data_IF_432053269054
#
_entry.id   IF_432053269054
#
_cell.length_a   1.000
_cell.length_b   1.000
_cell.length_c   1.000
_cell.angle_alpha   90.00
_cell.angle_beta   90.00
_cell.angle_gamma   90.00
#
_symmetry.space_group_name_H-M   'P 1'
#
loop_
_entity.id
_entity.type
_entity.pdbx_description
1 polymer ?
#
# COMPACT_ATOMS: atom_id res chain seq x y z
N UNK A 1 -9.08 18.93 4.88
CA UNK A 1 -8.52 18.41 4.16
C UNK A 1 -9.06 19.51 2.73
N UNK A 2 -7.71 19.93 1.75
CA UNK A 2 -8.72 20.85 0.55
C UNK A 2 -10.15 19.96 -0.06
N UNK A 3 -10.63 20.58 -0.86
CA UNK A 3 -11.22 19.91 -1.76
C UNK A 3 -10.55 19.88 -3.03
N UNK A 4 -10.97 19.08 -3.76
CA UNK A 4 -10.26 18.89 -5.12
C UNK A 4 -10.59 20.02 -5.70
N UNK A 5 -9.37 20.75 -6.59
CA UNK A 5 -9.74 21.89 -7.53
C UNK A 5 -9.42 21.11 -9.18
N UNK A 6 -9.96 22.17 -10.08
CA UNK A 6 -9.31 21.91 -11.18
C UNK A 6 -8.83 23.13 -12.16
N UNK A 7 -7.83 23.02 -12.79
CA UNK A 7 -7.59 24.08 -13.55
C UNK A 7 -8.21 24.26 -14.55
N UNK A 8 -8.02 25.20 -15.88
CA UNK A 8 -8.69 25.78 -16.70
C UNK A 8 -8.44 24.82 -17.98
N UNK A 9 -7.16 23.83 -17.81
CA UNK A 9 -7.22 22.58 -18.77
C UNK A 9 -7.65 21.40 -18.07
N UNK A 10 -8.60 21.44 -16.98
CA UNK A 10 -9.33 20.32 -16.88
C UNK A 10 -8.40 19.80 -15.47
N UNK A 11 -6.99 19.82 -15.39
CA UNK A 11 -6.20 18.97 -14.63
C UNK A 11 -7.17 19.24 -13.36
N UNK A 12 -6.88 18.09 -12.28
CA UNK A 12 -7.07 17.92 -11.00
C UNK A 12 -5.92 18.35 -10.13
N UNK A 13 -6.14 18.94 -8.91
CA UNK A 13 -5.37 19.15 -7.67
C UNK A 13 -5.95 18.89 -6.52
N UNK A 14 -5.02 18.56 -6.00
CA UNK A 14 -5.45 18.45 -4.31
C UNK A 14 -3.83 18.97 -3.22
N UNK A 15 -4.50 19.47 -1.87
CA UNK A 15 -3.12 19.66 -1.38
C UNK A 15 -3.95 19.27 0.46
N UNK A 16 -2.46 18.77 0.77
CA UNK A 16 -3.08 18.42 2.75
C UNK A 16 -1.74 18.30 3.17
N UNK A 17 -1.30 19.49 3.73
CA UNK A 17 -0.43 19.50 4.57
C UNK A 17 0.97 19.66 3.46
N UNK A 18 1.66 18.72 3.64
CA UNK A 18 3.06 18.52 2.77
C UNK A 18 2.53 17.71 1.89
N UNK A 19 1.93 17.42 1.72
CA UNK A 19 1.36 16.15 0.26
C UNK A 19 0.28 17.26 -0.52
N UNK A 20 0.99 17.42 -1.40
CA UNK A 20 0.16 17.72 -3.14
C UNK A 20 0.09 16.72 -4.25
N UNK A 21 -1.08 16.93 -4.93
CA UNK A 21 -1.59 15.93 -5.99
C UNK A 21 -2.18 16.97 -7.17
N UNK A 22 -1.15 16.26 -8.65
CA UNK A 22 -1.69 16.89 -9.75
C UNK A 22 -2.05 15.91 -10.81
N UNK A 23 -3.29 15.88 -11.41
CA UNK A 23 -3.45 14.82 -11.86
C UNK A 23 -3.90 15.55 -13.67
N UNK A 24 -3.63 14.80 -14.72
CA UNK A 24 -3.80 15.04 -16.26
C UNK A 24 -2.44 15.67 -16.51
N UNK A 25 -1.43 15.97 -15.89
CA UNK A 25 -0.45 16.82 -15.44
C UNK A 25 1.22 16.09 -15.62
N UNK A 26 1.75 15.99 -16.21
CA UNK A 26 2.17 16.56 -17.63
C UNK A 26 0.78 16.36 -18.81
N UNK A 27 0.27 14.89 -18.74
CA UNK A 27 -0.25 14.56 -20.03
C UNK A 27 -1.40 13.56 -19.05
N UNK A 28 -2.21 13.35 -20.42
CA UNK A 28 -3.37 12.60 -19.83
C UNK A 28 -3.23 11.51 -18.87
N UNK A 29 -4.12 11.05 -18.22
CA UNK A 29 -3.57 9.54 -16.90
C UNK A 29 -2.65 10.06 -16.13
N UNK A 30 -1.98 10.88 -16.27
CA UNK A 30 -0.59 10.55 -15.83
C UNK A 30 -0.39 11.81 -14.27
N UNK A 31 0.14 11.54 -13.50
CA UNK A 31 0.32 12.31 -11.70
C UNK A 31 1.44 12.66 -11.18
N UNK A 32 1.47 13.36 -10.58
CA UNK A 32 2.87 13.80 -9.65
C UNK A 32 2.01 14.29 -8.52
N UNK A 33 2.96 13.92 -7.46
CA UNK A 33 2.97 13.48 -5.95
C UNK A 33 3.83 14.26 -5.43
N UNK A 34 3.98 15.48 -4.70
CA UNK A 34 4.45 15.92 -4.22
C UNK A 34 4.47 15.54 -2.66
N UNK A 35 5.27 15.02 -1.87
CA UNK A 35 5.58 14.52 -0.17
C UNK A 35 6.88 15.05 0.46
N UNK A 36 6.88 16.44 1.33
CA UNK A 36 8.42 16.79 1.13
C UNK A 36 8.87 17.22 0.16
N UNK A 37 10.51 17.02 0.47
CA UNK A 37 11.03 17.33 -0.99
C UNK A 37 10.91 16.34 -2.33
N UNK A 38 10.31 14.66 -1.82
CA UNK A 38 10.19 14.06 -2.61
C UNK A 38 9.07 14.60 -3.89
N UNK A 39 9.34 14.11 -5.25
CA UNK A 39 8.40 14.15 -6.59
C UNK A 39 8.61 13.02 -6.77
N UNK A 40 7.31 12.87 -7.21
CA UNK A 40 7.20 11.17 -7.43
C UNK A 40 5.69 11.55 -8.52
N UNK A 41 6.43 10.63 -10.17
CA UNK A 41 5.45 11.42 -11.34
C UNK A 41 5.29 9.64 -11.46
N UNK A 42 3.96 9.56 -11.90
CA UNK A 42 3.02 7.87 -12.28
C UNK A 42 3.80 8.17 -13.71
N UNK A 43 4.40 6.79 -14.73
CA UNK A 43 4.15 6.48 -15.37
C UNK A 43 2.82 5.64 -15.75
N UNK A 44 3.07 6.07 -17.37
CA UNK A 44 1.43 5.66 -17.66
C UNK A 44 1.35 4.28 -17.92
N UNK A 45 0.35 3.93 -17.34
CA UNK A 45 -0.17 2.55 -17.61
C UNK A 45 -0.13 2.25 -19.19
N UNK A 46 -0.02 0.99 -20.10
CA UNK A 46 -0.07 0.47 -21.47
C UNK A 46 -0.61 -0.71 -21.40
N UNK A 47 -2.15 -0.83 -22.10
CA UNK A 47 -2.86 -2.04 -22.45
C UNK A 47 -1.96 -2.15 -23.69
N UNK A 48 -1.36 -3.52 -23.95
CA UNK A 48 -0.89 -3.74 -24.93
C UNK A 48 0.21 -2.54 -25.57
N UNK A 49 0.21 -2.59 -26.40
CA UNK A 49 1.16 -1.21 -27.33
C UNK A 49 0.44 0.36 -27.05
N UNK A 50 -0.74 0.71 -26.68
CA UNK A 50 -0.84 2.09 -26.26
C UNK A 50 -0.95 2.52 -25.34
N UNK A 51 0.09 3.55 -24.44
CA UNK A 51 0.29 4.28 -23.33
C UNK A 51 -0.97 5.06 -23.30
N UNK A 52 -1.68 4.93 -22.35
CA UNK A 52 -2.66 6.25 -21.45
C UNK A 52 -2.72 7.34 -21.84
N UNK A 53 -1.21 7.83 -22.03
CA UNK A 53 -1.02 9.29 -22.76
C UNK A 53 -1.36 9.51 -23.92
N UNK A 54 -2.34 8.52 -24.72
CA UNK A 54 -3.16 8.74 -26.45
C UNK A 54 -4.51 8.72 -25.99
N UNK A 55 -5.00 8.44 -24.32
CA UNK A 55 -6.21 8.57 -24.16
C UNK A 55 -6.99 9.72 -23.93
N UNK A 56 -7.90 9.19 -24.61
CA UNK A 56 -9.50 10.58 -24.53
C UNK A 56 -9.74 10.89 -22.51
N UNK A 57 -9.97 12.13 -22.04
CA UNK A 57 -10.02 12.21 -20.86
C UNK A 57 -11.77 11.94 -21.13
N UNK A 58 -11.60 11.45 -20.35
CA UNK A 58 -13.39 10.46 -19.77
C UNK A 58 -13.54 11.45 -18.71
N UNK A 59 -14.46 10.90 -17.94
CA UNK A 59 -15.38 11.32 -16.70
C UNK A 59 -14.20 11.71 -15.03
N UNK A 60 -14.40 12.98 -14.51
CA UNK A 60 -13.64 13.28 -13.42
C UNK A 60 -14.38 13.39 -12.57
N UNK A 61 -14.71 12.90 -11.33
CA UNK A 61 -16.17 12.55 -10.35
C UNK A 61 -15.01 13.22 -8.91
N UNK A 62 -15.18 14.41 -8.43
CA UNK A 62 -14.75 14.44 -6.94
C UNK A 62 -16.02 14.21 -6.05
N UNK A 63 -15.60 13.67 -5.05
CA UNK A 63 -16.37 12.87 -3.75
C UNK A 63 -15.72 13.58 -2.40
N UNK A 64 -16.42 13.92 -1.49
CA UNK A 64 -15.91 13.94 -0.24
C UNK A 64 -16.94 13.47 0.62
N UNK A 65 -16.22 13.11 1.88
CA UNK A 65 -17.26 12.64 3.05
C UNK A 65 -17.27 13.45 3.77
N UNK A 66 -19.35 13.08 4.13
CA UNK A 66 -19.34 13.97 5.34
C UNK A 66 -18.85 14.75 6.33
N UNK A 67 -17.63 13.57 7.18
CA UNK A 67 -16.93 14.11 8.17
C UNK A 67 -15.75 14.95 7.65
N UNK A 68 -15.43 15.12 6.27
CA UNK A 68 -14.45 15.76 5.53
C UNK A 68 -13.49 15.04 5.75
N UNK A 69 -13.01 14.43 6.27
CA UNK A 69 -11.60 13.40 6.49
C UNK A 69 -11.27 12.26 4.89
N UNK A 70 -11.86 12.52 4.23
CA UNK A 70 -11.78 11.55 3.33
C UNK A 70 -12.03 12.71 2.02
N UNK A 71 -11.45 12.60 0.71
CA UNK A 71 -11.46 12.66 -0.68
C UNK A 71 -11.18 12.31 -1.59
N UNK A 72 -12.57 11.69 -2.73
CA UNK A 72 -11.83 10.70 -3.62
C UNK A 72 -11.95 11.15 -5.40
N UNK A 73 -11.23 10.68 -5.57
CA UNK A 73 -11.40 11.49 -7.55
C UNK A 73 -11.43 10.12 -8.34
N UNK A 74 -12.62 10.19 -8.71
CA UNK A 74 -12.69 8.94 -9.78
C UNK A 74 -12.63 9.17 -10.82
N UNK A 75 -12.23 8.59 -11.79
CA UNK A 75 -11.36 9.16 -13.44
C UNK A 75 -11.75 7.90 -14.10
N UNK A 76 -11.91 8.05 -15.34
CA UNK A 76 -11.66 7.01 -16.69
C UNK A 76 -10.90 7.52 -18.09
N UNK A 77 -10.12 6.90 -18.47
CA UNK A 77 -9.53 7.46 -19.28
C UNK A 77 -9.95 6.24 -20.68
N UNK A 78 -10.41 6.02 -21.77
CA UNK A 78 -10.06 5.45 -22.75
C UNK A 78 -9.12 6.09 -23.89
N UNK A 79 -8.90 4.37 -24.55
CA UNK A 79 -7.51 4.42 -25.62
C UNK A 79 -8.47 4.65 -26.75
N UNK A 80 -8.28 5.71 -27.68
CA UNK A 80 -9.38 5.15 -28.69
C UNK A 80 -8.93 4.29 -30.37
N UNK A 81 -8.10 3.85 -30.03
CA UNK A 81 -7.32 2.78 -30.82
C UNK A 81 -7.11 1.30 -30.45
N UNK A 82 -7.19 0.41 -31.80
CA UNK A 82 -7.59 -1.16 -31.50
C UNK A 82 -8.54 -1.17 -30.99
N UNK A 83 -8.47 -1.92 -29.50
CA UNK A 83 -9.69 -2.71 -29.29
C UNK A 83 -10.66 -1.47 -28.08
N UNK A 84 -10.30 -0.59 -27.96
CA UNK A 84 -10.65 0.48 -27.20
C UNK A 84 -10.23 0.12 -25.22
N UNK A 85 -9.17 -0.17 -24.76
CA UNK A 85 -8.97 -0.48 -23.68
C UNK A 85 -9.00 0.87 -22.40
N UNK A 86 -10.21 0.33 -21.93
CA UNK A 86 -10.10 1.74 -20.79
C UNK A 86 -9.48 1.73 -19.58
N UNK A 87 -9.23 2.36 -18.54
CA UNK A 87 -8.04 2.70 -17.76
C UNK A 87 -9.36 3.35 -16.68
N UNK A 88 -9.31 2.61 -15.31
CA UNK A 88 -10.48 3.90 -14.63
C UNK A 88 -9.15 3.96 -13.15
N UNK A 89 -9.40 4.55 -12.74
CA UNK A 89 -8.59 5.53 -11.37
C UNK A 89 -9.28 5.79 -10.38
N UNK A 90 -9.36 5.08 -9.24
CA UNK A 90 -10.06 5.78 -7.79
C UNK A 90 -8.92 6.55 -6.84
N UNK A 91 -8.69 7.69 -6.85
CA UNK A 91 -7.74 8.32 -5.58
C UNK A 91 -8.40 8.55 -4.48
N UNK A 92 -8.11 7.94 -3.49
CA UNK A 92 -8.42 8.20 -2.03
C UNK A 92 -7.29 9.23 -0.99
N UNK A 93 -7.55 10.28 -1.15
CA UNK A 93 -7.33 10.75 -0.46
C UNK A 93 -7.32 11.25 1.14
N UNK A 94 -6.68 10.71 2.22
CA UNK A 94 -6.60 10.81 3.48
C UNK A 94 -5.27 11.63 4.33
N UNK A 95 -5.30 12.28 5.62
CA UNK A 95 -4.40 12.89 6.15
C UNK A 95 -2.77 12.09 5.89
N UNK A 96 -2.11 12.55 5.34
CA UNK A 96 -0.62 12.26 4.87
C UNK A 96 -0.82 11.19 3.93
N UNK A 97 -2.08 10.33 3.41
CA UNK A 97 -2.46 9.03 2.77
C UNK A 97 -2.72 9.90 1.32
N UNK A 98 -2.35 8.70 0.30
CA UNK A 98 -2.78 8.55 -0.91
C UNK A 98 -3.03 6.92 -1.06
N UNK A 99 -4.33 6.60 -1.31
CA UNK A 99 -4.70 5.23 -2.07
C UNK A 99 -5.53 5.31 -3.40
N UNK A 100 -4.40 4.70 -4.32
CA UNK A 100 -4.39 4.57 -5.95
C UNK A 100 -5.40 2.98 -6.79
N UNK A 101 -6.26 3.19 -6.65
CA UNK A 101 -7.09 1.64 -7.38
C UNK A 101 -6.88 2.13 -8.84
N UNK A 102 -6.36 1.30 -9.56
CA UNK A 102 -6.15 1.37 -10.68
C UNK A 102 -6.70 -0.18 -11.74
N UNK A 103 -8.54 0.22 -12.52
CA UNK A 103 -9.11 -0.88 -12.95
C UNK A 103 -8.66 -0.93 -14.79
N UNK A 104 -8.03 -1.92 -15.32
CA UNK A 104 -8.02 -2.38 -16.62
C UNK A 104 -9.37 -2.59 -17.22
N UNK A 105 -10.35 -2.11 -17.87
CA UNK A 105 -11.33 -2.47 -18.62
C UNK A 105 -10.72 -2.92 -20.23
N UNK A 106 -10.89 -4.06 -19.83
CA UNK A 106 -10.67 -4.93 -21.46
C UNK A 106 -11.72 -5.41 -21.90
N UNK A 107 -11.91 -5.04 -22.96
CA UNK A 107 -13.39 -5.70 -23.74
C UNK A 107 -12.81 -7.00 -24.45
N UNK A 108 -13.40 -7.85 -24.91
CA UNK A 108 -14.08 -9.37 -25.13
C UNK A 108 -12.65 -9.34 -25.97
N UNK A 109 -13.06 -8.39 -27.09
CA UNK A 109 -11.95 -8.52 -28.01
C UNK A 109 -10.47 -7.94 -28.00
N UNK A 110 -10.17 -7.76 -26.40
CA UNK A 110 -8.64 -7.46 -26.13
C UNK A 110 -8.01 -8.23 -26.26
N UNK A 111 -6.97 -8.31 -27.34
CA UNK A 111 -5.94 -9.87 -27.18
C UNK A 111 -5.02 -9.30 -26.64
N UNK A 112 -5.04 -9.81 -25.15
CA UNK A 112 -3.77 -9.67 -23.82
C UNK A 112 -2.17 -9.47 -24.31
N UNK A 113 -1.72 -8.70 -25.00
CA UNK A 113 -0.59 -9.36 -25.30
C UNK A 113 0.71 -9.30 -24.04
N UNK A 114 0.39 -8.18 -23.28
CA UNK A 114 1.37 -7.54 -22.38
C UNK A 114 0.07 -5.87 -21.35
N UNK A 115 0.21 -5.84 -20.01
CA UNK A 115 -0.51 -5.16 -19.36
C UNK A 115 0.98 -4.25 -18.57
N UNK A 116 1.22 -3.09 -18.73
CA UNK A 116 1.95 -2.52 -17.65
C UNK A 116 0.92 -1.49 -16.83
N UNK A 117 1.10 -1.70 -15.67
CA UNK A 117 0.41 -0.77 -14.49
C UNK A 117 1.00 0.84 -14.44
N UNK A 118 1.95 1.05 -15.22
CA UNK A 118 2.88 2.34 -14.83
C UNK A 118 3.66 1.91 -14.52
N UNK A 119 3.83 2.26 -13.33
CA UNK A 119 4.76 2.85 -12.03
C UNK A 119 5.14 4.39 -11.45
N UNK A 120 6.54 4.69 -10.84
CA UNK A 120 6.85 5.86 -10.21
C UNK A 120 8.13 6.14 -10.52
N UNK A 121 8.49 7.41 -11.03
CA UNK A 121 9.87 8.28 -11.22
C UNK A 121 9.64 8.88 -9.77
N UNK A 122 10.60 8.81 -8.87
CA UNK A 122 11.16 9.44 -7.36
C UNK A 122 12.18 10.20 -8.09
N UNK A 123 12.17 11.81 -7.27
CA UNK A 123 13.26 12.29 -7.46
C UNK A 123 13.15 12.60 -5.96
N UNK A 124 14.53 13.45 -6.06
CA UNK A 124 15.42 14.51 -4.52
C UNK A 124 14.98 13.15 -3.61
N UNK A 125 15.72 11.78 -3.55
CA UNK A 125 15.79 10.78 -3.17
C UNK A 125 17.08 10.64 -2.64
N UNK A 126 17.54 10.51 -1.13
CA UNK A 126 18.31 10.02 -0.22
C UNK A 126 18.58 9.05 -0.23
N UNK A 127 17.57 8.53 0.38
CA UNK A 127 18.07 6.90 1.00
C UNK A 127 16.69 5.73 0.75
N UNK A 128 17.37 4.60 0.54
CA UNK A 128 15.55 3.85 0.84
C UNK A 128 15.78 2.47 1.47
N UNK A 129 14.10 1.76 1.35
CA UNK A 129 14.61 0.40 2.07
C UNK A 129 13.23 -0.14 1.43
N UNK A 130 13.72 -1.36 1.16
CA UNK A 130 12.82 -2.15 -0.03
C UNK A 130 12.09 -3.50 1.46
N UNK A 131 10.82 -3.66 1.14
CA UNK A 131 10.40 -5.22 1.86
C UNK A 131 9.54 -5.81 1.40
N UNK A 132 10.29 -6.84 0.53
CA UNK A 132 9.44 -7.68 -0.14
C UNK A 132 8.58 -8.54 0.32
N UNK A 133 7.63 -9.69 -0.34
CA UNK A 133 7.15 -10.18 -0.11
C UNK A 133 7.81 -11.55 0.94
N UNK A 134 7.56 -12.12 1.93
CA UNK A 134 8.24 -13.08 2.91
C UNK A 134 7.71 -14.44 2.55
N UNK A 135 9.10 -14.90 2.25
CA UNK A 135 8.84 -16.57 1.37
C UNK A 135 8.67 -17.64 2.60
N UNK A 136 9.09 -17.78 3.80
CA UNK A 136 8.33 -18.43 5.02
C UNK A 136 8.01 -17.45 6.50
N UNK A 137 8.06 -16.87 6.58
CA UNK A 137 7.60 -16.12 7.49
C UNK A 137 6.45 -15.15 7.47
N UNK A 138 5.71 -14.83 8.60
CA UNK A 138 4.77 -13.51 8.65
C UNK A 138 5.03 -12.50 8.98
N UNK A 139 6.18 -11.98 9.60
CA UNK A 139 6.49 -10.77 9.34
C UNK A 139 7.44 -9.93 8.03
N UNK A 140 7.51 -9.15 8.04
CA UNK A 140 7.49 -8.79 7.18
C UNK A 140 9.23 -7.76 8.02
N UNK A 141 10.39 -8.24 6.66
CA UNK A 141 11.60 -7.51 7.26
C UNK A 141 11.86 -6.79 6.13
N UNK A 142 12.16 -5.52 6.11
CA UNK A 142 12.83 -4.36 5.20
C UNK A 142 14.51 -4.66 5.12
N UNK A 143 14.57 -4.42 4.04
CA UNK A 143 16.32 -4.75 3.46
C UNK A 143 17.14 -3.49 4.53
N UNK A 144 18.56 -3.72 4.06
CA UNK A 144 18.83 -2.52 5.03
C UNK A 144 19.00 -1.02 3.59
N UNK A 145 19.37 -0.28 5.00
CA UNK A 145 19.04 1.13 3.93
C UNK A 145 20.01 1.41 3.39
N UNK A 146 19.61 1.78 1.49
CA UNK A 146 20.10 1.71 0.58
C UNK A 146 20.68 3.71 0.00
N UNK A 147 22.05 3.53 0.31
CA UNK A 147 21.96 5.54 0.01
C UNK A 147 22.14 5.20 -1.37
N UNK A 148 21.25 6.56 -1.97
CA UNK A 148 21.00 6.14 -3.48
C UNK A 148 22.15 7.19 -4.52
N UNK A 149 22.62 8.27 -3.95
CA UNK A 149 23.91 8.82 -4.30
C UNK A 149 25.05 8.26 -4.20
N UNK A 150 25.51 7.06 -3.45
CA UNK A 150 26.09 6.12 -3.97
C UNK A 150 26.03 5.14 -5.02
N UNK A 151 24.73 5.13 -5.75
CA UNK A 151 24.74 3.85 -6.47
C UNK A 151 25.39 4.14 -7.71
N UNK A 152 25.70 3.42 -8.63
CA UNK A 152 25.94 3.63 -10.23
C UNK A 152 25.19 4.26 -10.85
N UNK A 153 24.60 4.67 -11.71
CA UNK A 153 23.85 4.93 -13.14
C UNK A 153 23.29 3.52 -13.33
N UNK A 154 22.05 2.89 -14.14
CA UNK A 154 21.80 1.81 -14.19
C UNK A 154 21.22 0.68 -12.99
N UNK A 155 22.02 1.29 -12.02
CA UNK A 155 22.16 0.18 -10.67
C UNK A 155 20.24 -0.27 -10.37
N UNK A 156 20.58 -1.82 -10.42
CA UNK A 156 19.36 -2.61 -10.36
C UNK A 156 19.11 -2.47 -8.81
N UNK A 157 18.13 -1.81 -8.42
CA UNK A 157 18.02 -2.20 -6.49
C UNK A 157 16.89 -3.15 -6.38
N UNK A 158 16.02 -3.90 -7.13
CA UNK A 158 15.01 -4.54 -7.28
C UNK A 158 14.64 -5.37 -8.60
N UNK A 159 14.39 -6.49 -9.06
CA UNK A 159 13.44 -6.94 -10.17
C UNK A 159 13.20 -8.47 -9.92
N UNK A 160 12.26 -8.32 -9.92
CA UNK A 160 11.33 -9.75 -9.37
C UNK A 160 10.22 -10.50 -9.94
N UNK A 161 9.27 -11.04 -9.79
CA UNK A 161 8.29 -11.52 -10.52
C UNK A 161 6.85 -10.84 -9.31
N UNK A 162 7.08 -10.54 -8.26
CA UNK A 162 6.12 -9.82 -7.47
C UNK A 162 6.40 -8.71 -6.86
N UNK A 163 5.56 -7.62 -6.78
CA UNK A 163 5.70 -6.37 -6.28
C UNK A 163 6.19 -6.47 -4.70
N UNK A 164 7.09 -5.53 -4.59
CA UNK A 164 7.84 -5.15 -3.19
C UNK A 164 6.29 -5.03 -2.15
N UNK A 165 6.29 -5.40 -1.05
CA UNK A 165 5.32 -5.01 -0.08
C UNK A 165 5.13 -3.49 0.23
N UNK A 166 6.42 -2.88 0.77
CA UNK A 166 6.63 -1.31 1.08
C UNK A 166 7.90 -0.88 0.69
N UNK A 167 8.21 0.06 0.44
CA UNK A 167 9.33 0.99 -0.21
C UNK A 167 9.03 2.22 0.52
N UNK A 168 10.42 2.79 1.48
CA UNK A 168 10.53 3.95 2.28
C UNK A 168 11.52 4.91 1.39
N UNK A 169 11.10 5.90 1.19
CA UNK A 169 11.53 6.76 0.61
C UNK A 169 12.08 7.86 1.52
N UNK A 170 13.01 8.28 1.64
CA UNK A 170 13.79 8.94 2.48
C UNK A 170 14.07 10.26 1.44
N UNK A 171 13.71 11.90 1.82
CA UNK A 171 13.82 12.85 0.76
C UNK A 171 14.93 13.20 1.00
N UNK A 172 15.49 14.62 0.35
CA UNK A 172 16.58 15.73 0.73
C UNK A 172 16.17 16.53 2.21
N UNK A 173 14.87 16.25 2.63
CA UNK A 173 14.61 17.25 3.76
C UNK A 173 14.09 16.22 4.83
N UNK A 174 15.10 14.80 4.37
CA UNK A 174 14.82 13.99 5.72
C UNK A 174 13.80 13.30 5.98
N UNK A 175 12.20 13.93 5.66
CA UNK A 175 11.42 13.06 5.38
C UNK A 175 11.32 11.67 5.15
N UNK A 176 9.87 11.28 5.12
CA UNK A 176 10.05 9.67 5.32
C UNK A 176 8.50 9.70 3.94
N UNK A 177 8.19 9.00 2.76
CA UNK A 177 7.00 8.46 3.12
C UNK A 177 7.27 6.94 2.29
N UNK A 178 6.15 6.05 2.80
CA UNK A 178 5.79 4.60 1.57
C UNK A 178 5.35 4.82 1.30
N UNK A 179 5.95 3.95 -0.33
CA UNK A 179 4.79 3.04 -0.93
C UNK A 179 3.98 1.80 -0.28
N UNK A 180 2.94 1.43 -0.36
CA UNK A 180 2.55 0.23 0.17
C UNK A 180 1.34 -0.33 -1.06
N UNK A 181 2.20 -1.94 -0.92
CA UNK A 181 0.85 -2.33 -2.19
C UNK A 181 -0.12 -2.12 -1.30
N UNK A 182 -1.71 -2.50 -2.15
CA UNK A 182 -3.25 -2.87 -1.37
C UNK A 182 -3.11 -4.41 -0.81
N UNK A 183 -4.26 -4.91 -0.71
CA UNK A 183 -4.33 -6.41 -0.14
C UNK A 183 -4.32 -7.46 -1.01
N UNK A 184 -5.19 -6.88 -2.50
CA UNK A 184 -5.03 -7.60 -3.74
C UNK A 184 -3.76 -8.93 -3.94
N UNK A 185 -2.52 -8.49 -3.53
CA UNK A 185 -1.27 -9.49 -4.06
C UNK A 185 -1.50 -10.44 -4.33
N UNK A 186 -2.48 -11.04 -4.53
CA UNK A 186 -2.43 -12.28 -4.97
C UNK A 186 -3.51 -12.40 -6.60
N UNK A 187 -4.03 -11.49 -6.62
CA UNK A 187 -3.76 -10.70 -7.95
C UNK A 187 -3.12 -10.99 -8.91
N UNK A 188 -1.75 -10.71 -8.79
CA UNK A 188 -0.71 -10.77 -9.05
C UNK A 188 0.17 -12.06 -9.34
N UNK A 189 -0.15 -12.61 -9.12
CA UNK A 189 0.19 -14.60 -9.43
C UNK A 189 -0.85 -14.73 -10.27
N UNK A 190 -1.53 -14.17 -11.28
CA UNK A 190 -2.60 -14.39 -12.68
C UNK A 190 -1.51 -15.10 -13.51
N UNK A 191 -0.21 -14.03 -13.68
CA UNK A 191 0.53 -14.52 -14.51
C UNK A 191 1.16 -15.77 -14.58
N UNK A 192 0.75 -16.52 -13.29
CA UNK A 192 1.48 -17.76 -12.96
C UNK A 192 0.46 -18.86 -13.89
N UNK A 193 -0.74 -18.58 -14.03
CA UNK A 193 -1.80 -19.11 -14.29
C UNK A 193 -2.36 -19.66 -16.01
N UNK A 194 -1.92 -18.31 -17.03
CA UNK A 194 -1.67 -18.26 -17.74
C UNK A 194 -0.20 -18.43 -18.16
N UNK A 195 0.12 -18.60 -19.44
CA UNK A 195 1.27 -18.71 -20.18
C UNK A 195 2.34 -17.23 -20.23
N UNK A 196 1.86 -16.52 -18.79
CA UNK A 196 2.67 -15.38 -19.05
C UNK A 196 3.87 -14.92 -17.93
N UNK A 197 4.13 -13.75 -17.63
CA UNK A 197 5.30 -13.26 -16.88
C UNK A 197 4.45 -12.27 -16.40
N UNK A 198 4.59 -11.42 -14.97
CA UNK A 198 4.86 -10.37 -14.34
C UNK A 198 6.59 -10.07 -13.70
N UNK A 199 6.50 -8.81 -13.82
CA UNK A 199 7.41 -7.97 -13.87
C UNK A 199 7.96 -6.51 -13.00
N UNK A 200 8.31 -6.48 -11.68
CA UNK A 200 8.48 -5.48 -10.95
C UNK A 200 10.12 -5.04 -10.91
N UNK A 201 10.13 -3.86 -11.44
CA UNK A 201 11.85 -3.58 -11.36
C UNK A 201 12.03 -2.26 -10.94
N UNK A 202 13.05 -1.95 -9.99
CA UNK A 202 13.79 -0.78 -9.34
C UNK A 202 15.07 -0.82 -10.10
N UNK A 203 15.23 0.94 -10.54
CA UNK A 203 16.26 0.81 -10.97
C UNK A 203 17.11 2.50 -10.84
N UNK A 204 18.24 2.70 -10.76
CA UNK A 204 18.34 4.20 -11.24
C UNK A 204 18.94 4.26 -12.28
N UNK A 205 18.13 5.85 -12.74
CA UNK A 205 18.31 6.22 -13.82
C UNK A 205 18.39 7.89 -13.58
N UNK A 206 19.59 8.62 -13.93
CA UNK A 206 20.12 9.98 -13.66
C UNK A 206 20.11 9.99 -11.85
N UNK A 207 18.90 11.37 -11.62
CA UNK A 207 19.03 11.90 -10.29
C UNK A 207 17.50 10.90 -9.77
N UNK A 208 17.40 9.97 -10.51
CA UNK A 208 15.90 9.66 -10.35
C UNK A 208 16.13 7.73 -10.27
N UNK A 209 14.99 7.70 -9.22
CA UNK A 209 14.71 6.00 -9.36
C UNK A 209 13.21 5.62 -9.55
N UNK A 210 13.57 4.54 -10.99
CA UNK A 210 12.08 4.47 -12.06
C UNK A 210 11.69 3.19 -11.04
N UNK A 211 10.41 2.76 -10.97
CA UNK A 211 9.86 1.67 -10.25
C UNK A 211 9.16 1.59 -11.70
N UNK A 212 8.96 0.46 -11.93
CA UNK A 212 8.20 0.12 -13.41
C UNK A 212 7.93 -1.28 -13.00
N UNK A 213 6.21 -1.19 -13.00
CA UNK A 213 5.20 -2.39 -12.95
C UNK A 213 4.46 -3.03 -14.37
N UNK A 214 5.42 -4.59 -14.36
CA UNK A 214 4.54 -4.96 -15.06
C UNK A 214 3.71 -6.24 -14.83
N UNK A 215 2.35 -5.66 -14.71
CA UNK A 215 1.46 -6.66 -14.34
C UNK A 215 1.45 -8.41 -15.55
N UNK A 216 1.81 -8.00 -16.64
CA UNK A 216 1.51 -9.00 -17.47
C UNK A 216 2.36 -8.93 -18.78
N UNK A 217 2.76 -9.82 -19.23
CA UNK A 217 3.39 -10.37 -20.38
C UNK A 217 3.04 -11.96 -20.70
N UNK A 218 3.00 -12.22 -21.81
CA UNK A 218 3.07 -13.54 -22.67
C UNK A 218 4.44 -13.64 -22.90
N UNK A 219 4.94 -15.15 -22.67
CA UNK A 219 6.18 -15.43 -22.98
C UNK A 219 5.76 -15.58 -24.47
N UNK A 220 7.14 -15.18 -25.27
CA UNK A 220 7.69 -15.44 -26.63
C UNK A 220 6.63 -16.72 -26.78
N UNK A 221 6.19 -17.10 -27.84
CA UNK A 221 5.50 -18.24 -28.62
C UNK A 221 4.58 -18.68 -28.17
N UNK A 222 3.84 -18.21 -27.12
CA UNK A 222 2.62 -18.52 -26.60
C UNK A 222 1.50 -17.93 -27.53
N UNK A 223 0.88 -18.51 -27.39
CA UNK A 223 -0.63 -17.93 -28.02
C UNK A 223 -1.28 -16.86 -27.13
N UNK A 224 -1.83 -15.57 -28.25
CA UNK A 224 -2.35 -15.01 -27.63
C UNK A 224 -3.88 -15.50 -27.20
N UNK A 225 -4.10 -15.00 -26.01
CA UNK A 225 -5.48 -15.24 -25.37
C UNK A 225 -5.98 -13.93 -25.24
N UNK A 226 -7.77 -14.24 -25.08
CA UNK A 226 -8.33 -13.35 -24.94
C UNK A 226 -8.25 -13.16 -22.99
N UNK A 227 -8.75 -11.54 -22.20
CA UNK A 227 -8.46 -12.11 -21.16
C UNK A 227 -9.46 -12.74 -20.27
N UNK A 228 -9.90 -13.28 -19.32
CA UNK A 228 -10.49 -14.19 -18.77
C UNK A 228 -11.72 -13.33 -18.43
N UNK A 229 -13.10 -14.32 -19.09
CA UNK A 229 -14.53 -13.06 -18.93
C UNK A 229 -14.72 -12.86 -17.90
N UNK A 230 -15.12 -11.24 -17.68
CA UNK A 230 -15.75 -10.93 -16.83
C UNK A 230 -14.52 -9.96 -15.24
N UNK A 231 -13.51 -10.05 -15.77
CA UNK A 231 -12.72 -9.38 -14.26
C UNK A 231 -11.64 -8.32 -15.03
N UNK A 232 -11.58 -7.30 -14.54
CA UNK A 232 -11.35 -6.31 -14.91
C UNK A 232 -9.47 -6.47 -14.06
N UNK A 233 -8.67 -6.42 -14.85
CA UNK A 233 -7.11 -6.38 -13.47
C UNK A 233 -6.85 -4.86 -13.02
N UNK A 234 -6.79 -5.19 -11.94
CA UNK A 234 -7.34 -4.34 -10.65
C UNK A 234 -5.85 -3.84 -10.41
N UNK A 235 -4.97 -3.15 -9.70
CA UNK A 235 -3.67 -2.14 -9.19
C UNK A 235 -3.75 -1.66 -8.38
N UNK A 236 -3.52 -2.03 -7.32
CA UNK A 236 -4.06 -1.35 -6.09
C UNK A 236 -2.77 -1.26 -4.86
N UNK A 237 -2.43 0.17 -4.99
CA UNK A 237 -1.09 0.55 -4.07
C UNK A 237 -1.42 1.86 -3.23
N UNK A 238 -0.78 2.50 -2.59
CA UNK A 238 -0.86 4.26 -1.77
C UNK A 238 0.69 4.43 -1.48
N UNK A 239 0.35 5.49 -1.21
CA UNK A 239 1.86 6.79 -0.32
C UNK A 239 1.16 7.09 0.84
N UNK A 240 2.26 7.20 1.77
CA UNK A 240 1.90 7.48 3.48
C UNK A 240 2.88 7.90 3.52
N UNK A 241 2.84 9.56 3.75
CA UNK A 241 3.61 10.29 4.53
C UNK A 241 3.94 9.24 6.02
N UNK A 242 5.35 9.08 6.69
CA UNK A 242 5.72 8.57 7.94
C UNK A 242 5.53 9.74 8.77
N UNK A 243 4.49 9.30 9.73
CA UNK A 243 4.77 10.29 11.18
C UNK A 243 5.80 10.26 11.85
N UNK A 244 6.57 11.67 11.61
CA UNK A 244 7.72 11.65 12.95
C UNK A 244 7.49 11.37 14.15
N UNK A 245 8.01 11.46 15.12
CA UNK A 245 7.52 10.96 16.75
C UNK A 245 7.57 12.52 17.27
N UNK A 246 6.30 13.12 17.61
CA UNK A 246 6.27 14.05 18.17
C UNK A 246 6.05 13.76 19.95
N UNK A 247 5.89 15.38 20.38
CA UNK A 247 6.06 15.17 21.66
C UNK A 247 4.81 14.92 22.32
N UNK A 248 3.53 15.24 21.05
CA UNK A 248 2.23 14.29 21.52
C UNK A 248 1.66 12.93 21.70
N UNK A 249 3.43 11.89 21.52
CA UNK A 249 3.03 10.58 21.79
C UNK A 249 2.83 10.70 23.03
N UNK A 250 2.86 11.50 24.16
CA UNK A 250 3.07 11.21 25.56
C UNK A 250 1.33 11.23 25.83
N UNK A 251 0.44 11.41 25.23
CA UNK A 251 -0.68 11.10 24.76
C UNK A 251 -1.09 10.43 26.04
N UNK A 252 -1.76 10.77 27.59
CA UNK A 252 -2.66 9.90 28.57
C UNK A 252 -3.93 8.86 27.87
N UNK A 253 -3.23 7.77 27.75
CA UNK A 253 -4.00 6.66 26.76
C UNK A 253 -4.93 6.18 27.76
N UNK A 254 -6.54 6.42 27.75
CA UNK A 254 -7.42 5.86 28.83
C UNK A 254 -7.62 4.64 29.11
N UNK A 255 -7.47 3.93 28.53
CA UNK A 255 -7.66 2.28 27.87
C UNK A 255 -6.15 2.10 26.49
N UNK A 256 -5.87 0.78 26.96
CA UNK A 256 -4.65 -0.17 26.23
C UNK A 256 -5.51 -1.44 25.64
N UNK A 257 -5.43 -1.66 24.50
CA UNK A 257 -5.78 -2.90 24.05
C UNK A 257 -4.78 -3.31 22.81
N UNK A 258 -3.74 -4.44 23.91
CA UNK A 258 -2.82 -5.17 22.93
C UNK A 258 -3.03 -6.42 22.51
N UNK A 259 -3.38 -6.63 21.26
CA UNK A 259 -3.61 -7.35 20.66
C UNK A 259 -2.72 -8.06 20.17
N UNK A 260 -1.89 -8.27 20.37
CA UNK A 260 -0.70 -9.30 20.45
C UNK A 260 -0.92 -10.47 21.70
N UNK A 261 -1.77 -9.80 22.86
CA UNK A 261 -1.40 -10.69 23.78
C UNK A 261 -2.74 -11.65 23.56
N UNK A 262 -3.69 -11.15 22.94
CA UNK A 262 -4.96 -11.38 22.52
C UNK A 262 -4.97 -13.09 22.09
N UNK A 263 -5.94 -13.95 22.83
CA UNK A 263 -6.07 -15.55 22.47
C UNK A 263 -7.04 -15.29 20.92
N UNK A 264 -6.49 -15.18 19.80
CA UNK A 264 -7.62 -15.38 18.48
C UNK A 264 -8.01 -16.65 18.28
N UNK A 265 -9.41 -17.09 17.78
CA UNK A 265 -9.88 -17.76 17.38
C UNK A 265 -8.84 -18.56 16.07
N UNK A 266 -9.03 -19.36 15.96
CA UNK A 266 -8.17 -19.77 14.45
C UNK A 266 -8.86 -19.36 13.16
N UNK A 267 -9.92 -19.00 12.80
CA UNK A 267 -10.33 -18.27 11.82
C UNK A 267 -9.72 -16.43 11.61
N UNK A 268 -9.35 -16.32 12.99
CA UNK A 268 -8.92 -14.91 12.28
C UNK A 268 -7.30 -14.74 12.36
N UNK A 269 -6.45 -15.94 12.69
CA UNK A 269 -5.15 -16.19 12.95
C UNK A 269 -4.85 -16.14 11.65
N UNK A 270 -3.69 -15.73 11.10
CA UNK A 270 -2.75 -15.08 9.71
C UNK A 270 -2.48 -16.81 9.66
N UNK A 271 -2.23 -17.02 8.52
CA UNK A 271 -1.81 -18.29 7.55
C UNK A 271 -0.45 -17.36 7.15
N UNK A 272 1.08 -18.50 7.38
CA UNK A 272 2.42 -17.96 6.84
C UNK A 272 2.27 -19.11 5.40
N UNK A 273 2.76 -18.26 4.83
CA UNK A 273 4.08 -18.89 3.16
C UNK A 273 4.25 -19.95 3.75
N UNK A 274 4.32 -20.45 4.89
CA UNK A 274 5.19 -21.63 5.53
C UNK A 274 3.86 -23.04 5.54
N UNK A 275 3.01 -22.30 5.67
CA UNK A 275 1.41 -23.18 5.96
C UNK A 275 1.03 -23.42 7.59
N UNK A 276 2.11 -22.43 8.12
CA UNK A 276 1.75 -22.76 9.49
C UNK A 276 0.63 -21.38 9.78
N UNK A 277 -0.39 -21.19 11.05
CA UNK A 277 -0.85 -20.12 11.67
C UNK A 277 -0.41 -19.97 12.98
N UNK A 278 -0.29 -18.57 12.95
CA UNK A 278 0.15 -17.76 13.96
C UNK A 278 -0.80 -17.40 14.79
N UNK A 279 -0.51 -17.09 16.18
CA UNK A 279 -1.38 -16.26 17.28
C UNK A 279 -1.52 -15.26 16.87
N UNK A 280 -1.79 -14.53 15.97
CA UNK A 280 -1.74 -12.70 15.61
C UNK A 280 -3.11 -12.65 14.27
N UNK A 281 -3.65 -12.06 14.58
CA UNK A 281 -5.02 -11.32 13.58
C UNK A 281 -4.45 -11.12 12.53
N UNK A 282 -5.36 -11.48 11.56
CA UNK A 282 -5.25 -10.85 10.32
C UNK A 282 -6.70 -10.06 10.08
N UNK A 283 -6.53 -8.67 9.95
CA UNK A 283 -7.27 -7.48 9.25
C UNK A 283 -8.61 -7.72 8.35
N UNK A 284 -7.66 -8.80 7.09
CA UNK A 284 -8.38 -8.96 6.29
C UNK A 284 -9.41 -10.24 6.68
N UNK A 285 -9.46 -10.70 8.02
CA UNK A 285 -10.18 -11.87 8.43
C UNK A 285 -11.83 -10.87 9.03
N UNK A 286 -12.73 -11.58 8.42
CA UNK A 286 -14.39 -11.12 8.82
C UNK A 286 -13.90 -11.31 9.77
N UNK A 287 -13.69 -12.79 10.94
CA UNK A 287 -13.48 -12.92 12.47
C UNK A 287 -12.72 -11.70 13.08
N UNK A 288 -11.90 -11.40 12.58
CA UNK A 288 -10.89 -10.37 13.25
C UNK A 288 -11.36 -8.92 13.06
N UNK A 289 -12.21 -8.37 12.37
CA UNK A 289 -12.92 -7.68 12.18
C UNK A 289 -14.64 -7.30 12.60
N UNK A 290 -15.07 -8.36 13.05
CA UNK A 290 -15.81 -8.62 13.88
C UNK A 290 -15.74 -8.74 15.19
N UNK A 291 -14.26 -9.16 16.07
CA UNK A 291 -13.66 -9.17 17.08
C UNK A 291 -13.83 -7.48 17.64
N UNK A 292 -13.08 -6.81 16.54
CA UNK A 292 -12.49 -5.55 16.84
C UNK A 292 -13.52 -4.36 16.83
N UNK A 293 -14.94 -4.38 15.94
CA UNK A 293 -15.90 -3.91 15.94
C UNK A 293 -16.11 -3.89 17.19
N UNK A 294 -16.81 -4.96 18.12
CA UNK A 294 -17.02 -5.26 19.41
C UNK A 294 -16.52 -4.64 20.19
N UNK A 295 -14.97 -4.67 20.24
CA UNK A 295 -14.38 -4.00 21.28
C UNK A 295 -14.60 -2.18 21.08
N UNK A 296 -14.76 -2.24 20.07
CA UNK A 296 -14.86 -0.55 19.87
C UNK A 296 -16.18 -0.21 20.25
N UNK A 297 -17.45 -0.97 19.84
CA UNK A 297 -18.73 -0.79 20.56
C UNK A 297 -18.91 -0.66 22.20
N UNK A 298 -17.83 -1.68 22.73
CA UNK A 298 -18.17 -1.59 24.00
C UNK A 298 -17.67 -0.41 24.67
N UNK A 299 -16.15 -0.43 24.04
CA UNK A 299 -15.88 1.25 24.54
C UNK A 299 -16.35 2.73 24.32
N UNK A 300 -17.36 2.79 23.38
CA UNK A 300 -17.98 3.26 22.65
C UNK A 300 -19.37 4.37 24.15
N UNK A 301 -19.77 3.29 24.53
CA UNK A 301 -20.89 2.92 26.01
C UNK A 301 -20.07 3.94 26.75
N UNK A 302 -18.71 3.94 27.05
CA UNK A 302 -18.24 4.58 28.18
C UNK A 302 -17.30 5.66 27.65
N UNK A 303 -16.79 5.64 26.87
CA UNK A 303 -16.51 7.11 26.04
C UNK A 303 -16.75 8.58 26.49
N UNK A 304 -15.84 9.34 26.73
CA UNK A 304 -16.09 10.92 27.00
C UNK A 304 -15.25 11.31 26.31
N UNK A 305 -15.63 12.86 26.01
CA UNK A 305 -14.69 13.76 25.46
C UNK A 305 -13.53 13.75 25.88
N UNK A 306 -12.84 13.61 24.32
CA UNK A 306 -10.89 14.24 24.67
C UNK A 306 -10.48 12.42 25.20
N UNK A 307 -11.44 11.49 25.19
CA UNK A 307 -10.47 10.07 25.30
C UNK A 307 -9.62 9.52 24.05
N UNK A 308 -8.55 9.08 24.39
CA UNK A 308 -7.82 8.62 23.43
C UNK A 308 -7.23 7.13 23.68
N UNK A 309 -8.27 5.67 23.18
CA UNK A 309 -8.21 4.56 23.45
C UNK A 309 -6.80 4.38 22.61
N UNK A 310 -5.53 3.57 22.85
CA UNK A 310 -4.51 3.11 22.07
C UNK A 310 -4.61 1.64 21.91
N UNK A 311 -4.68 0.88 20.60
CA UNK A 311 -4.40 0.07 20.19
C UNK A 311 -3.39 -0.66 19.78
N UNK A 312 -2.16 -1.40 20.67
CA UNK A 312 -1.21 -1.83 20.25
C UNK A 312 -1.20 -3.36 19.09
N UNK A 313 -1.38 -2.93 17.86
CA UNK A 313 -1.06 -3.62 16.90
C UNK A 313 0.17 -4.38 16.92
N UNK A 314 0.59 -5.86 16.19
CA UNK A 314 1.57 -6.40 15.84
C UNK A 314 2.24 -5.63 15.29
N UNK A 315 3.62 -6.35 14.73
CA UNK A 315 4.10 -5.90 13.41
C UNK A 315 3.51 -6.12 12.28
N UNK A 316 3.88 -5.61 11.30
CA UNK A 316 3.20 -5.92 9.80
C UNK A 316 3.12 -7.50 9.66
N UNK A 317 2.05 -7.95 9.24
CA UNK A 317 2.06 -9.00 8.91
C UNK A 317 1.75 -9.53 7.58
N UNK A 318 2.09 -10.55 7.04
CA UNK A 318 1.98 -10.94 5.66
C UNK A 318 0.81 -12.80 6.06
N UNK A 319 -0.19 -12.71 5.20
CA UNK A 319 -0.75 -13.54 5.31
C UNK A 319 -1.25 -14.44 3.88
N UNK A 320 -1.44 -15.54 4.00
CA UNK A 320 -1.90 -16.34 3.14
C UNK A 320 -3.26 -17.35 2.89
N UNK A 321 -3.89 -16.60 4.01
CA UNK A 321 -5.55 -17.45 3.83
C UNK A 321 -6.88 -16.91 2.73
N UNK A 322 -6.77 -17.76 2.21
CA UNK A 322 -7.70 -17.51 0.99
C UNK A 322 -9.37 -16.93 1.75
N UNK A 323 -9.88 -17.54 2.77
CA UNK A 323 -10.99 -17.50 3.71
C UNK A 323 -10.80 -15.96 3.78
N UNK A 324 -9.65 -15.67 4.46
CA UNK A 324 -10.06 -14.29 5.04
C UNK A 324 -10.06 -13.29 3.83
N UNK A 325 -10.05 -13.47 2.54
CA UNK A 325 -10.18 -12.72 1.52
C UNK A 325 -11.51 -13.44 0.91
N UNK A 326 -12.77 -13.97 1.43
CA UNK A 326 -13.77 -14.71 1.46
C UNK A 326 -13.40 -15.10 -0.07
N UNK A 327 -12.57 -15.78 -0.06
CA UNK A 327 -12.40 -16.96 -1.19
C UNK A 327 -12.12 -18.46 -0.28
N UNK A 328 -12.49 -19.13 0.29
CA UNK A 328 -12.63 -20.18 0.87
C UNK A 328 -12.00 -21.36 -0.12
N UNK A 329 -13.17 -21.26 -1.49
CA UNK A 329 -13.21 -22.55 -2.42
C UNK A 329 -11.39 -22.61 -2.70
N UNK A 330 -10.80 -21.66 -2.93
CA UNK A 330 -9.04 -21.38 -2.89
C UNK A 330 -8.11 -21.41 -1.49
N UNK A 331 -7.14 -21.98 -1.56
CA UNK A 331 -6.88 -22.38 -0.53
C UNK A 331 -5.99 -21.75 -0.16
N UNK A 332 -4.78 -21.28 -0.86
CA UNK A 332 -3.42 -20.25 -0.55
C UNK A 332 -3.98 -19.08 -1.33
N UNK A 333 -4.16 -17.70 -1.04
CA UNK A 333 -4.22 -16.27 -1.26
C UNK A 333 -3.55 -15.67 -0.67
N UNK A 334 -2.01 -15.25 -1.05
CA UNK A 334 -1.49 -13.96 -0.60
C UNK A 334 -2.04 -12.49 -0.41
N UNK A 335 -2.01 -11.82 0.94
CA UNK A 335 -2.68 -10.79 1.04
C UNK A 335 -1.30 -10.24 2.39
N UNK A 336 -1.37 -8.78 2.05
CA UNK A 336 -1.07 -7.86 3.13
C UNK A 336 -2.14 -6.90 3.72
N UNK A 337 -2.17 -7.18 5.17
CA UNK A 337 -3.68 -6.76 5.70
C UNK A 337 -3.84 -5.25 5.87
N UNK A 338 -2.75 -4.54 5.21
CA UNK A 338 -2.51 -3.09 6.17
C UNK A 338 -3.37 -2.28 6.00
N UNK A 339 -3.91 -2.12 4.41
CA UNK A 339 -5.06 -1.16 3.97
C UNK A 339 -6.73 -1.11 4.75
N UNK A 340 -6.68 -2.65 4.97
CA UNK A 340 -8.06 -2.96 5.82
C UNK A 340 -7.84 -2.67 7.33
N UNK A 341 -6.46 -2.54 7.96
CA UNK A 341 -6.10 -2.01 9.25
C UNK A 341 -6.67 -0.20 9.06
N UNK A 342 -5.93 0.06 7.97
CA UNK A 342 -6.61 1.69 8.15
C UNK A 342 -8.09 1.96 8.03
N UNK A 343 -8.92 1.10 6.93
CA UNK A 343 -9.91 1.17 7.07
C UNK A 343 -10.96 1.21 8.42
N UNK A 344 -10.63 -0.25 9.26
CA UNK A 344 -10.97 -0.34 10.24
C UNK A 344 -10.58 1.04 11.42
N UNK A 345 -9.13 1.64 11.23
CA UNK A 345 -9.19 2.92 11.98
C UNK A 345 -9.91 4.03 11.46
N UNK A 346 -10.09 4.29 10.61
CA UNK A 346 -11.16 4.87 10.27
C UNK A 346 -12.58 5.08 10.57
N UNK A 347 -13.20 3.46 10.08
CA UNK A 347 -14.25 3.18 11.09
C UNK A 347 -14.72 3.24 12.48
N UNK A 348 -13.58 2.72 13.18
CA UNK A 348 -13.41 3.13 14.41
C UNK A 348 -13.69 4.87 15.00
N UNK A 349 -12.49 5.79 14.44
CA UNK A 349 -12.67 6.93 14.78
C UNK A 349 -14.17 7.85 14.72
N UNK A 350 -14.50 7.00 13.42
CA UNK A 350 -16.00 7.57 12.91
C UNK A 350 -17.08 7.23 13.85
N UNK A 351 -16.85 6.14 14.83
CA UNK A 351 -17.65 6.17 15.89
C UNK A 351 -17.40 6.28 16.76
N UNK A 352 -16.41 6.41 17.35
CA UNK A 352 -15.70 7.07 18.62
C UNK A 352 -16.24 8.74 18.86
N UNK A 353 -15.68 9.39 17.42
CA UNK A 353 -15.94 11.03 17.18
C UNK A 353 -17.27 11.25 17.98
N UNK A 354 -18.07 10.58 17.47
CA UNK A 354 -19.78 10.79 18.04
C UNK A 354 -20.09 11.48 19.30
N UNK A 355 -18.73 10.90 20.83
CA UNK A 355 -18.47 11.16 21.95
C UNK A 355 -17.47 12.09 22.14
N UNK A 356 -16.71 12.87 20.89
CA UNK A 356 -15.48 13.54 21.19
C UNK A 356 -14.52 12.36 21.67
N UNK A 357 -14.29 11.76 21.49
CA UNK A 357 -13.13 10.20 21.57
C UNK A 357 -12.55 9.61 20.52
N UNK A 358 -10.79 9.63 20.54
CA UNK A 358 -10.12 8.38 19.46
C UNK A 358 -9.77 7.38 19.36
N UNK A 359 -9.59 6.62 18.17
CA UNK A 359 -8.89 5.61 18.59
C UNK A 359 -7.25 5.98 18.08
N UNK A 360 -6.22 5.75 18.58
CA UNK A 360 -5.06 5.65 18.14
C UNK A 360 -4.41 4.14 17.89
N UNK A 361 -3.58 3.54 16.28
CA UNK A 361 -3.17 2.54 16.39
C UNK A 361 -1.65 2.46 16.51
N UNK A 362 -1.12 1.99 17.28
CA UNK A 362 0.56 2.05 17.13
C UNK A 362 1.10 0.71 16.95
N UNK A 363 2.18 0.27 16.40
CA UNK A 363 3.04 -0.75 16.33
C UNK A 363 3.35 -1.06 17.51
N UNK A 364 3.45 -2.52 18.16
CA UNK A 364 3.96 -2.31 19.06
C UNK A 364 5.55 -2.67 19.30
N UNK A 365 5.94 -2.05 20.33
CA UNK A 365 7.22 -1.65 20.24
C UNK A 365 8.01 -3.32 20.25
N UNK A 366 9.16 -3.74 19.98
CA UNK A 366 9.98 -4.59 20.29
C UNK A 366 10.76 -4.61 21.99
N UNK A 367 10.10 -5.22 22.22
CA UNK A 367 10.74 -4.93 23.95
C UNK A 367 12.66 -4.88 23.69
N UNK A 368 12.70 -4.07 23.99
CA UNK A 368 14.29 -3.95 24.14
C UNK A 368 15.22 -4.99 24.53
N UNK A 369 15.33 -5.95 23.83
CA UNK A 369 16.40 -7.00 24.10
C UNK A 369 17.61 -5.97 24.50
N UNK A 370 17.64 -6.15 26.26
CA UNK A 370 18.59 -6.07 27.26
C UNK A 370 19.70 -5.78 27.02
N UNK A 371 20.63 -5.37 26.40
CA UNK A 371 22.02 -5.59 25.65
C UNK A 371 22.54 -6.93 26.49
N UNK A 372 22.62 -8.34 25.91
CA UNK A 372 23.19 -9.66 26.74
C UNK A 372 24.48 -8.85 27.60
N UNK A 373 24.67 -8.84 28.63
CA UNK A 373 25.86 -8.68 29.47
C UNK A 373 26.59 -9.36 28.91
N UNK A 374 28.00 -8.90 28.18
CA UNK A 374 29.37 -9.29 27.56
C UNK A 374 29.35 -10.25 29.52
N UNK A 375 30.08 -10.99 29.83
CA UNK A 375 30.49 -11.94 30.98
C UNK A 375 31.87 -11.48 30.99
N UNK A 376 31.70 -10.52 32.01
CA UNK A 376 33.68 -10.13 32.88
C UNK A 376 33.96 -11.42 32.13
N UNK A 377 35.10 -11.39 31.92
CA UNK A 377 36.15 -12.27 32.24
C UNK A 377 36.92 -12.16 33.15
N UNK A 378 37.05 -12.70 34.12
CA UNK A 378 38.00 -13.04 35.43
C UNK A 378 39.10 -13.16 34.76
N UNK A 379 40.42 -12.43 34.92
CA UNK A 379 41.42 -12.68 34.97
C UNK A 379 41.59 -12.89 36.02
N UNK A 380 42.46 -14.77 36.12
CA UNK A 380 42.49 -15.20 37.26
C UNK A 380 44.29 -14.89 37.25
N UNK A 381 44.97 -14.26 38.36
CA UNK A 381 46.28 -14.43 38.39
C UNK A 381 47.05 -15.72 38.79
N UNK A 382 47.63 -16.18 38.23
CA UNK A 382 48.76 -17.43 38.45
C UNK A 382 50.17 -16.66 39.34
N UNK A 383 50.19 -16.88 40.21
CA UNK A 383 52.07 -16.80 40.95
C UNK A 383 52.09 -18.27 40.47
#
# INVERSE_FOLDING_TARGET
>A
MDAIRFDESGSAQFQSGSFSFRHDDPETGLFTIRSGALTMTALPAVPGEYPETMALKGKRRPHRSEDGQEVRLDTESEIPFGETPGIRREFLFREGTLGVRTDFVLRHSFAMKSIVAGGLKVENLLHLKITEQPEKSVRLTPSKTIDFAALPEGAVLFDGPKCPIRIVFTGADRKQTAFELGSSVWRWDLPQRLPGRARFLLRKEGDALLFHWTLFEFRAGSPEEEPPHGRNLRFVWGLRAEREKTEADDAKFCETIDLGSMNWPEAARVLGPDGKRRNVPCFSSPKTLEILKREIRTRLADAKEGDVFLMLVPDDTFCCSAVHENRGKREVLAHWDHDVREEFAVWANRQLSRSGARLEMRVKPEADEKPRKTGSVRKTARK
#
